data_IF_048525684339
#
_entry.id   IF_048525684339
#
_cell.length_a   1.000
_cell.length_b   1.000
_cell.length_c   1.000
_cell.angle_alpha   90.00
_cell.angle_beta   90.00
_cell.angle_gamma   90.00
#
_symmetry.space_group_name_H-M   'P 1'
#
loop_
_entity.id
_entity.type
_entity.pdbx_description
1 polymer ?
#
# COMPACT_ATOMS: atom_id res chain seq x y z
N UNK A 1 -36.96 7.08 -7.73
CA UNK A 1 -36.04 6.12 -8.49
C UNK A 1 -36.89 4.77 -9.17
N UNK A 2 -36.28 4.54 -10.42
CA UNK A 2 -37.36 3.58 -11.15
C UNK A 2 -36.40 2.00 -10.76
N UNK A 3 -36.94 1.24 -11.22
CA UNK A 3 -36.38 -0.13 -11.07
C UNK A 3 -34.86 0.15 -12.79
N UNK A 4 -35.20 0.32 -13.04
CA UNK A 4 -34.32 0.60 -14.18
C UNK A 4 -33.20 1.47 -14.02
N UNK A 5 -33.66 2.61 -13.32
CA UNK A 5 -32.10 3.55 -12.72
C UNK A 5 -31.48 2.44 -11.19
N UNK A 6 -31.83 1.79 -10.80
CA UNK A 6 -31.34 0.66 -9.81
C UNK A 6 -30.86 -0.31 -10.85
N UNK A 7 -30.97 -0.93 -11.51
CA UNK A 7 -29.70 -1.82 -12.20
C UNK A 7 -28.95 -0.94 -12.86
N UNK A 8 -28.94 0.26 -13.96
CA UNK A 8 -27.97 0.27 -13.91
C UNK A 8 -26.50 1.31 -13.39
N UNK A 9 -27.02 1.40 -11.71
CA UNK A 9 -26.58 1.54 -11.10
C UNK A 9 -26.01 0.16 -10.53
N UNK A 10 -26.44 -0.79 -9.95
CA UNK A 10 -25.83 -1.94 -9.91
C UNK A 10 -24.49 -2.49 -11.24
N UNK A 11 -25.23 -2.21 -12.30
CA UNK A 11 -24.17 -2.59 -13.22
C UNK A 11 -23.21 -2.01 -13.61
N UNK A 12 -22.95 0.00 -13.42
CA UNK A 12 -21.69 0.74 -12.83
C UNK A 12 -21.26 -0.09 -11.96
N UNK A 13 -21.71 -0.55 -10.75
CA UNK A 13 -20.85 -1.10 -9.07
C UNK A 13 -20.20 -1.97 -9.97
N UNK A 14 -20.69 -2.66 -10.85
CA UNK A 14 -20.19 -3.98 -11.07
C UNK A 14 -18.95 -3.82 -11.82
N UNK A 15 -19.11 -3.05 -12.72
CA UNK A 15 -17.79 -2.56 -13.79
C UNK A 15 -16.52 -1.52 -13.15
N UNK A 16 -17.23 -0.99 -12.04
CA UNK A 16 -16.05 0.15 -11.37
C UNK A 16 -15.38 -0.85 -10.42
N UNK A 17 -15.66 -2.20 -9.43
CA UNK A 17 -15.34 -3.55 -9.16
C UNK A 17 -14.10 -3.97 -10.65
N UNK A 18 -14.54 -4.39 -11.29
CA UNK A 18 -13.68 -4.66 -12.42
C UNK A 18 -12.24 -3.79 -12.69
N UNK A 19 -12.57 -2.31 -12.46
CA UNK A 19 -11.72 -1.75 -12.86
C UNK A 19 -10.45 -1.65 -12.02
N UNK A 20 -11.25 -2.04 -10.76
CA UNK A 20 -10.33 -1.83 -9.56
C UNK A 20 -9.62 -2.98 -9.23
N UNK A 21 -10.05 -3.87 -9.25
CA UNK A 21 -9.63 -5.26 -9.90
C UNK A 21 -8.26 -5.19 -10.51
N UNK A 22 -8.53 -4.80 -11.85
CA UNK A 22 -7.56 -5.07 -12.67
C UNK A 22 -6.79 -3.69 -12.24
N UNK A 23 -6.75 -2.64 -11.70
CA UNK A 23 -5.85 -1.70 -11.04
C UNK A 23 -5.09 -2.24 -10.25
N UNK A 24 -5.66 -3.24 -9.04
CA UNK A 24 -4.75 -3.96 -7.41
C UNK A 24 -3.89 -5.29 -8.27
N UNK A 25 -4.35 -5.43 -9.48
CA UNK A 25 -3.11 -6.59 -9.94
C UNK A 25 -2.32 -6.06 -10.96
N UNK A 26 -2.87 -4.73 -11.48
CA UNK A 26 -1.31 -4.66 -12.13
C UNK A 26 -0.57 -4.01 -10.86
N UNK A 27 -0.90 -2.95 -10.08
CA UNK A 27 0.13 -2.69 -9.04
C UNK A 27 0.66 -3.61 -8.13
N UNK A 28 0.10 -5.18 -7.65
CA UNK A 28 0.15 -6.05 -7.44
C UNK A 28 1.98 -6.22 -8.51
N UNK A 29 1.46 -6.57 -9.46
CA UNK A 29 2.71 -7.09 -10.52
C UNK A 29 3.96 -6.41 -10.59
N UNK A 30 3.54 -4.91 -10.56
CA UNK A 30 4.58 -3.76 -10.45
C UNK A 30 4.93 -3.94 -9.48
N UNK A 31 4.94 -3.70 -8.05
CA UNK A 31 5.38 -4.57 -6.74
C UNK A 31 6.41 -5.43 -7.13
N UNK A 32 5.64 -6.63 -7.40
CA UNK A 32 6.44 -8.00 -7.41
C UNK A 32 8.18 -7.89 -8.18
N UNK A 33 7.60 -7.07 -9.84
CA UNK A 33 9.03 -6.86 -10.12
C UNK A 33 9.89 -5.82 -9.97
N UNK A 34 9.72 -5.10 -8.81
CA UNK A 34 10.39 -4.02 -8.05
C UNK A 34 11.71 -4.90 -7.15
N UNK A 35 13.40 -4.23 -7.44
CA UNK A 35 13.83 -4.79 -6.30
C UNK A 35 13.53 -3.84 -5.33
N UNK A 36 13.18 -4.88 -4.11
CA UNK A 36 12.92 -4.04 -2.48
C UNK A 36 14.19 -3.66 -2.16
N UNK A 37 13.55 -2.36 -1.54
CA UNK A 37 14.78 -1.50 -0.70
C UNK A 37 14.30 -1.42 0.49
N UNK A 38 15.10 -1.72 1.40
CA UNK A 38 14.52 -1.69 3.15
C UNK A 38 15.85 -0.48 3.31
N UNK A 39 15.33 -0.15 4.40
CA UNK A 39 15.56 1.14 4.90
C UNK A 39 15.21 0.75 6.12
N UNK A 40 16.29 1.72 7.03
CA UNK A 40 15.69 1.56 8.83
C UNK A 40 14.20 2.35 8.95
N UNK A 41 13.79 2.21 10.07
CA UNK A 41 12.91 3.20 10.56
C UNK A 41 13.27 4.65 10.74
N UNK A 42 14.45 4.89 11.18
CA UNK A 42 15.12 6.03 11.84
C UNK A 42 15.61 6.77 10.16
N UNK A 43 15.49 6.00 8.83
CA UNK A 43 15.69 6.77 7.71
C UNK A 43 14.57 6.88 7.00
N UNK A 44 13.38 5.95 7.45
CA UNK A 44 12.25 6.46 6.88
C UNK A 44 11.37 7.85 7.04
N UNK A 45 12.06 8.83 8.62
CA UNK A 45 11.82 9.57 9.22
C UNK A 45 11.92 10.85 8.21
N UNK A 46 12.84 10.56 7.07
CA UNK A 46 13.05 11.82 6.14
C UNK A 46 12.23 11.76 5.58
N UNK A 47 11.27 10.80 4.75
CA UNK A 47 10.23 10.67 3.86
C UNK A 47 9.07 11.51 4.41
N UNK A 48 8.71 11.57 5.73
CA UNK A 48 7.32 12.11 5.63
C UNK A 48 7.54 13.05 7.07
N UNK A 49 8.44 12.93 7.69
CA UNK A 49 8.75 13.78 9.02
C UNK A 49 8.10 13.30 10.43
N UNK A 50 7.84 11.82 10.11
CA UNK A 50 7.30 11.16 11.62
C UNK A 50 8.21 10.30 12.21
N UNK A 51 8.05 10.51 13.86
CA UNK A 51 9.04 9.83 14.46
C UNK A 51 9.48 8.36 14.22
N UNK A 52 10.48 7.87 14.19
CA UNK A 52 10.81 6.56 14.12
C UNK A 52 10.08 5.58 15.08
N UNK A 53 9.66 6.13 16.30
CA UNK A 53 9.00 5.11 17.23
C UNK A 53 7.36 5.02 16.40
N UNK A 54 6.84 6.11 15.51
CA UNK A 54 5.33 6.09 14.60
C UNK A 54 5.77 4.97 13.79
N UNK A 55 6.95 5.07 12.86
CA UNK A 55 7.32 4.26 11.34
C UNK A 55 7.37 3.15 12.30
N UNK A 56 7.70 2.54 12.87
CA UNK A 56 8.01 1.35 13.65
C UNK A 56 6.80 0.53 13.97
N UNK A 57 5.53 1.12 14.93
CA UNK A 57 4.28 1.10 14.89
C UNK A 57 3.47 1.02 13.59
N UNK A 58 3.54 1.75 12.84
CA UNK A 58 3.59 1.40 11.32
C UNK A 58 3.89 0.06 10.28
N UNK A 59 4.80 -0.04 10.41
CA UNK A 59 5.35 -1.33 10.34
C UNK A 59 4.70 -2.57 11.00
N UNK A 60 4.51 -2.57 11.82
CA UNK A 60 3.87 -3.44 12.72
C UNK A 60 2.54 -4.03 12.39
N UNK A 61 1.94 -2.54 12.15
CA UNK A 61 0.26 -2.41 11.40
C UNK A 61 0.21 -3.29 10.32
N UNK A 62 1.02 -3.00 9.35
CA UNK A 62 1.17 -3.41 8.04
C UNK A 62 2.29 -4.18 7.52
N UNK A 63 2.78 -5.61 7.48
CA UNK A 63 3.43 -6.22 7.60
C UNK A 63 3.25 -6.54 6.25
N UNK A 64 4.86 -6.73 5.40
CA UNK A 64 4.94 -6.93 3.66
C UNK A 64 3.90 -7.89 3.78
N UNK A 65 4.11 -9.37 4.54
CA UNK A 65 2.93 -10.36 3.80
C UNK A 65 1.64 -10.01 3.74
N UNK A 66 1.43 -8.96 4.40
CA UNK A 66 -0.35 -8.57 3.92
C UNK A 66 0.25 -7.49 3.25
N UNK A 67 0.97 -7.54 1.78
CA UNK A 67 0.91 -5.94 0.89
C UNK A 67 0.94 -4.73 2.32
N UNK A 68 2.20 -4.82 3.14
CA UNK A 68 2.04 -3.34 3.87
C UNK A 68 3.83 -3.44 3.77
N UNK A 69 4.75 -2.61 3.84
CA UNK A 69 5.95 -1.99 4.38
C UNK A 69 6.84 -2.76 5.20
N UNK A 70 5.73 -2.98 5.93
CA UNK A 70 6.96 -3.35 7.63
C UNK A 70 7.39 -5.05 7.26
N UNK A 71 8.71 -4.96 7.43
CA UNK A 71 9.51 -6.35 7.49
C UNK A 71 10.04 -6.23 8.63
N UNK A 72 10.21 -7.79 9.33
CA UNK A 72 10.72 -7.99 10.81
C UNK A 72 11.52 -8.85 10.62
N UNK A 73 13.11 -8.62 10.67
CA UNK A 73 14.27 -9.21 10.25
C UNK A 73 15.02 -9.37 11.68
N UNK A 74 15.43 -10.53 12.23
CA UNK A 74 16.07 -10.63 13.50
C UNK A 74 15.91 -9.75 14.48
N UNK A 75 14.29 -9.58 14.74
CA UNK A 75 13.51 -8.64 16.13
C UNK A 75 13.93 -7.26 15.47
N UNK A 76 14.63 -6.65 14.61
CA UNK A 76 14.29 -5.44 13.95
C UNK A 76 13.36 -5.51 12.24
N UNK A 77 12.57 -3.91 12.69
CA UNK A 77 11.72 -4.25 11.84
C UNK A 77 13.05 -2.92 10.68
N UNK A 78 12.19 -2.94 9.59
CA UNK A 78 12.73 -2.59 8.20
C UNK A 78 11.60 -1.87 7.38
N UNK A 79 11.82 -1.00 6.88
CA UNK A 79 10.82 -0.13 6.00
C UNK A 79 10.93 -0.81 4.60
N UNK A 80 10.11 -1.11 3.61
CA UNK A 80 10.11 -1.12 2.14
C UNK A 80 9.88 0.15 1.87
N UNK A 81 11.27 1.21 1.26
CA UNK A 81 10.78 2.36 0.72
C UNK A 81 9.75 3.00 0.35
N UNK A 82 9.78 1.97 -0.90
CA UNK A 82 8.49 2.22 -2.21
C UNK A 82 7.56 2.19 -1.69
N UNK A 83 6.95 1.16 -1.19
CA UNK A 83 5.42 0.79 -0.60
C UNK A 83 5.50 2.01 0.38
N UNK A 84 6.34 2.17 1.47
CA UNK A 84 5.84 3.49 1.67
C UNK A 84 5.72 4.39 1.85
N UNK A 85 6.42 5.16 0.72
CA UNK A 85 6.00 6.60 -0.15
C UNK A 85 4.99 6.43 -1.01
N UNK A 86 4.25 5.10 -1.41
CA UNK A 86 3.24 5.14 -2.13
C UNK A 86 2.07 5.32 -1.27
N UNK A 87 1.99 4.39 -0.04
CA UNK A 87 0.83 4.60 1.21
C UNK A 87 0.55 5.73 1.75
N UNK A 88 2.47 6.56 1.69
CA UNK A 88 1.94 8.07 2.45
C UNK A 88 1.78 8.86 1.43
N UNK A 89 1.69 8.27 0.29
CA UNK A 89 0.79 9.61 -0.89
C UNK A 89 2.19 10.59 -1.79
N UNK A 90 3.27 10.10 -1.03
CA UNK A 90 4.76 10.96 -1.66
C UNK A 90 5.49 9.81 -2.43
N UNK A 91 4.82 10.16 -4.05
CA UNK A 91 5.06 9.42 -5.12
C UNK A 91 5.90 10.90 -5.43
N UNK A 92 7.05 10.95 -5.99
CA UNK A 92 7.57 11.78 -7.09
C UNK A 92 8.21 11.04 -8.11
#
# INVERSE_FOLDING_TARGET
MTNSEIAEIDAAIVSLRAVIDAAEQTLARLIAQRPARYIAPSQATGIDGRSESQIRRDCEANPVDRGGFGLKVNGRWLVDEHIYRLMRGRLL
#
